data_IF_687425692821
#
_entry.id   IF_687425692821
#
_cell.length_a   1.000
_cell.length_b   1.000
_cell.length_c   1.000
_cell.angle_alpha   90.00
_cell.angle_beta   90.00
_cell.angle_gamma   90.00
#
_symmetry.space_group_name_H-M   'P 1'
#
loop_
_entity.id
_entity.type
_entity.pdbx_description
1 polymer ?
#
# COMPACT_ATOMS: atom_id res chain seq x y z
N UNK A 1 11.18 6.49 -11.01
CA UNK A 1 9.86 5.89 -10.62
C UNK A 1 9.45 6.81 -9.69
N UNK A 2 8.27 7.80 -9.50
CA UNK A 2 7.57 8.00 -7.99
C UNK A 2 6.67 6.39 -7.83
N UNK A 3 6.91 6.29 -6.59
CA UNK A 3 6.71 5.11 -5.73
C UNK A 3 5.42 5.88 -5.20
N UNK A 4 4.41 7.45 -5.58
CA UNK A 4 3.21 7.00 -5.82
C UNK A 4 2.80 8.08 -6.65
N UNK A 5 2.16 7.54 -8.03
CA UNK A 5 2.46 8.41 -9.34
C UNK A 5 0.60 9.18 -8.91
N UNK A 6 1.56 10.79 -8.72
CA UNK A 6 0.51 11.61 -8.85
C UNK A 6 -1.18 11.08 -9.12
N UNK A 7 -1.17 10.32 -10.22
CA UNK A 7 -2.42 10.42 -11.35
C UNK A 7 -3.22 9.02 -9.99
N UNK A 8 -2.22 8.21 -9.77
CA UNK A 8 -3.03 6.85 -8.44
C UNK A 8 -3.60 8.18 -7.19
N UNK A 9 -2.90 9.22 -6.54
CA UNK A 9 -3.42 9.56 -5.38
C UNK A 9 -4.68 10.72 -6.10
N UNK A 10 -4.41 11.41 -7.42
CA UNK A 10 -5.53 12.04 -7.62
C UNK A 10 -6.32 11.40 -7.85
N UNK A 11 -6.99 9.91 -9.01
CA UNK A 11 -7.74 9.53 -8.71
C UNK A 11 -8.76 9.00 -7.44
N UNK A 12 -8.12 8.67 -6.00
CA UNK A 12 -8.71 8.16 -5.23
C UNK A 12 -8.70 9.45 -4.40
N UNK A 13 -8.60 10.53 -4.68
CA UNK A 13 -9.01 11.92 -3.98
C UNK A 13 -10.30 12.35 -4.57
N UNK A 14 -10.29 12.43 -5.83
CA UNK A 14 -10.84 13.04 -6.59
C UNK A 14 -12.71 11.79 -6.25
N UNK A 15 -12.99 10.48 -6.45
CA UNK A 15 -13.75 9.50 -6.15
C UNK A 15 -14.55 10.09 -4.63
N UNK A 16 -13.35 10.72 -3.33
CA UNK A 16 -13.89 11.33 -2.42
C UNK A 16 -14.94 12.52 -2.90
N UNK A 17 -13.67 13.32 -3.18
CA UNK A 17 -14.35 14.65 -4.04
C UNK A 17 -15.35 14.87 -4.84
N UNK A 18 -15.59 13.96 -5.96
CA UNK A 18 -17.33 14.07 -6.21
C UNK A 18 -17.88 13.50 -5.97
N UNK A 19 -17.84 12.78 -5.18
CA UNK A 19 -18.92 12.15 -4.01
C UNK A 19 -19.47 13.10 -3.00
N UNK A 20 -19.21 14.52 -3.16
CA UNK A 20 -19.76 15.54 -1.66
C UNK A 20 -18.85 15.16 -0.41
N UNK A 21 -17.77 14.37 -0.19
CA UNK A 21 -17.36 13.89 1.04
C UNK A 21 -15.75 14.78 1.33
N UNK A 22 -15.35 15.07 2.27
CA UNK A 22 -14.33 15.06 2.43
C UNK A 22 -13.37 14.43 2.67
N UNK A 23 -11.74 14.20 2.37
CA UNK A 23 -10.71 13.70 2.47
C UNK A 23 -10.47 13.66 4.02
N UNK A 24 -9.94 12.41 4.26
CA UNK A 24 -9.79 11.82 5.29
C UNK A 24 -8.38 11.10 5.64
N UNK A 25 -7.25 11.67 6.65
CA UNK A 25 -6.37 10.81 6.81
C UNK A 25 -6.75 9.44 6.77
N UNK A 26 -7.44 8.50 7.62
CA UNK A 26 -7.63 7.69 7.94
C UNK A 26 -8.54 6.92 6.32
N UNK A 27 -9.00 7.62 5.65
CA UNK A 27 -9.15 7.31 4.14
C UNK A 27 -8.25 6.94 3.13
N UNK A 28 -6.96 7.78 3.31
CA UNK A 28 -5.80 8.04 2.71
C UNK A 28 -4.90 6.90 3.14
N UNK A 29 -5.22 6.54 4.55
CA UNK A 29 -4.42 5.40 5.32
C UNK A 29 -4.76 3.69 4.70
N UNK A 30 -6.01 4.00 4.83
CA UNK A 30 -6.81 2.51 4.27
C UNK A 30 -6.23 2.22 2.73
N UNK A 31 -6.26 3.16 1.73
CA UNK A 31 -6.07 2.78 0.26
C UNK A 31 -4.78 3.05 -0.02
N UNK A 32 -3.71 3.42 0.60
CA UNK A 32 -2.46 3.89 0.82
C UNK A 32 -1.79 2.11 2.08
N UNK A 33 -2.73 1.48 2.23
CA UNK A 33 -2.40 0.31 3.12
C UNK A 33 -0.85 -0.14 2.86
N UNK A 34 -0.49 -0.14 1.21
CA UNK A 34 0.44 -1.08 0.52
C UNK A 34 1.78 -0.30 0.73
N UNK A 35 1.53 0.75 0.73
CA UNK A 35 2.74 1.52 0.84
C UNK A 35 2.86 2.06 2.35
N UNK A 36 4.35 2.44 2.66
CA UNK A 36 4.96 2.96 3.68
C UNK A 36 5.03 4.41 4.07
N UNK A 37 4.21 5.06 4.65
CA UNK A 37 3.98 6.71 5.04
C UNK A 37 4.24 6.89 6.22
N UNK A 38 4.62 7.93 6.81
CA UNK A 38 4.35 8.88 8.26
C UNK A 38 3.00 9.01 8.64
N UNK A 39 2.47 8.92 9.62
CA UNK A 39 1.11 9.12 10.23
C UNK A 39 0.60 10.36 9.86
N UNK A 40 1.91 11.56 9.80
CA UNK A 40 1.63 12.71 10.00
C UNK A 40 1.68 13.28 8.53
N UNK A 41 2.31 12.30 6.96
CA UNK A 41 2.17 12.40 6.03
C UNK A 41 0.84 12.85 5.41
N UNK A 42 0.31 11.32 6.13
CA UNK A 42 -1.49 11.36 5.76
C UNK A 42 -2.68 12.65 6.08
N UNK A 43 -1.78 13.19 7.13
CA UNK A 43 -2.42 14.50 7.69
C UNK A 43 -2.69 16.08 6.63
N UNK A 44 -0.93 15.71 6.39
CA UNK A 44 -0.42 17.03 5.33
C UNK A 44 -0.85 16.97 4.26
N UNK A 45 -1.25 15.90 3.84
CA UNK A 45 -2.00 15.51 2.29
C UNK A 45 -3.37 15.78 2.27
N UNK A 46 -4.00 15.38 3.71
CA UNK A 46 -5.26 15.32 3.33
C UNK A 46 -5.73 16.90 3.99
N UNK A 47 -4.91 17.91 4.80
CA UNK A 47 -5.17 19.25 4.69
C UNK A 47 -5.10 19.98 3.93
N UNK A 48 -3.61 19.77 3.11
CA UNK A 48 -3.86 20.18 1.55
C UNK A 48 -4.69 20.36 0.85
N UNK A 49 -4.88 19.05 0.17
CA UNK A 49 -6.39 18.52 -0.50
C UNK A 49 -7.81 19.33 -0.06
N UNK A 50 -7.92 19.09 1.20
CA UNK A 50 -8.87 19.77 1.85
C UNK A 50 -8.89 21.67 1.44
N UNK A 51 -7.66 22.10 1.57
CA UNK A 51 -7.63 23.55 1.51
C UNK A 51 -7.36 24.23 0.24
N UNK A 52 -7.22 23.13 -0.97
CA UNK A 52 -7.24 23.09 -2.10
C UNK A 52 -9.12 24.26 -2.86
N UNK A 53 -8.43 24.93 -3.62
CA UNK A 53 -9.62 25.97 -4.42
C UNK A 53 -10.69 24.80 -4.78
N UNK A 54 -12.29 25.59 -5.24
CA UNK A 54 -12.75 24.78 -5.87
C UNK A 54 -12.46 24.66 -7.14
N UNK A 55 -11.53 25.26 -7.73
CA UNK A 55 -11.15 25.49 -9.29
C UNK A 55 -10.18 24.22 -9.08
N UNK A 56 -9.53 23.81 -8.11
CA UNK A 56 -8.72 22.63 -8.11
C UNK A 56 -9.32 21.38 -8.42
N UNK A 57 -10.35 21.48 -7.44
CA UNK A 57 -11.33 20.19 -6.81
C UNK A 57 -12.22 20.13 -8.13
N UNK A 58 -12.21 20.75 -9.75
CA UNK A 58 -13.11 21.07 -10.90
C UNK A 58 -13.15 19.62 -11.33
N UNK A 59 -11.68 19.06 -11.29
CA UNK A 59 -11.70 17.77 -12.11
C UNK A 59 -10.59 16.84 -11.85
N UNK A 60 -10.50 15.61 -11.89
CA UNK A 60 -9.43 14.45 -12.20
C UNK A 60 -7.96 15.23 -11.94
N UNK A 61 -8.00 16.06 -13.32
CA UNK A 61 -6.86 16.92 -14.47
C UNK A 61 -6.10 17.82 -13.28
N UNK A 62 -7.48 18.82 -12.67
CA UNK A 62 -6.65 19.85 -12.12
C UNK A 62 -6.51 19.54 -10.79
N UNK A 63 -6.57 18.37 -9.97
CA UNK A 63 -6.17 17.60 -8.84
C UNK A 63 -4.31 16.60 -9.26
N UNK A 64 -4.76 16.18 -10.38
CA UNK A 64 -3.21 16.21 -10.72
C UNK A 64 -2.40 17.47 -10.86
N UNK A 65 -2.46 18.31 -11.44
CA UNK A 65 -2.44 19.51 -11.34
C UNK A 65 -1.73 20.35 -10.22
N UNK A 66 -2.67 20.11 -9.48
CA UNK A 66 -2.36 20.86 -8.12
C UNK A 66 -1.13 19.75 -7.50
N UNK A 67 -1.31 18.10 -6.95
CA UNK A 67 -0.92 17.40 -6.64
C UNK A 67 0.52 17.86 -7.19
N UNK A 68 0.93 17.66 -8.21
CA UNK A 68 2.28 17.76 -8.98
C UNK A 68 2.61 19.23 -9.00
N UNK A 69 2.25 20.40 -8.79
CA UNK A 69 2.53 22.00 -7.71
C UNK A 69 2.72 22.24 -6.93
N UNK A 70 2.52 21.07 -5.62
CA UNK A 70 2.69 20.93 -4.11
C UNK A 70 3.66 20.45 -4.03
N UNK A 71 4.70 20.76 -3.56
CA UNK A 71 6.07 21.17 -2.77
C UNK A 71 6.47 20.00 -1.82
N UNK A 72 5.31 19.93 -0.72
CA UNK A 72 5.63 19.58 0.32
C UNK A 72 4.85 17.89 -0.20
N UNK A 73 3.23 17.80 -0.95
CA UNK A 73 2.82 16.64 -0.92
C UNK A 73 4.18 16.01 -2.00
N UNK A 74 4.44 16.14 -3.42
CA UNK A 74 5.65 15.68 -3.86
C UNK A 74 6.97 15.13 -3.00
N UNK A 75 7.47 15.97 -1.85
CA UNK A 75 8.18 15.82 -0.92
C UNK A 75 7.99 14.20 -0.33
N UNK A 76 6.57 14.09 0.29
CA UNK A 76 6.26 13.34 0.97
C UNK A 76 5.96 11.75 -0.45
N UNK A 77 5.34 12.20 -1.12
CA UNK A 77 5.43 11.13 -2.39
C UNK A 77 6.57 10.42 -3.00
N UNK A 78 7.61 11.21 -2.51
CA UNK A 78 9.26 10.83 -3.08
C UNK A 78 9.34 10.13 -2.00
N UNK A 79 9.35 10.29 -0.67
CA UNK A 79 9.64 9.47 0.18
C UNK A 79 8.79 7.91 0.41
N UNK A 80 7.41 8.01 -0.20
CA UNK A 80 6.66 6.89 -0.06
C UNK A 80 7.57 5.92 -0.91
N UNK A 81 6.98 4.52 -0.17
CA UNK A 81 7.74 3.15 -0.62
C UNK A 81 6.91 2.40 -0.35
N UNK A 82 6.53 1.67 -1.88
CA UNK A 82 5.73 0.31 -1.43
C UNK A 82 6.25 -0.49 -0.44
N UNK A 83 5.24 -1.12 0.23
CA UNK A 83 5.93 -2.56 1.10
C UNK A 83 6.40 -3.25 0.27
N UNK A 84 7.32 -3.81 0.12
CA UNK A 84 7.80 -4.65 -1.21
C UNK A 84 8.17 -5.68 -0.24
N UNK A 85 6.99 -5.95 0.63
CA UNK A 85 6.45 -7.66 0.67
C UNK A 85 6.31 -8.24 -0.41
N UNK A 86 7.32 -9.34 -0.41
CA UNK A 86 7.22 -10.41 -1.02
C UNK A 86 6.07 -10.89 -0.32
N UNK A 87 4.85 -10.80 -0.58
CA UNK A 87 4.10 -11.84 0.13
C UNK A 87 3.79 -12.87 -0.85
N UNK A 88 4.72 -13.78 -0.40
CA UNK A 88 4.28 -15.33 -0.54
C UNK A 88 3.24 -15.29 0.32
N UNK A 89 2.15 -15.53 -0.52
CA UNK A 89 0.66 -15.69 0.19
C UNK A 89 0.77 -17.06 0.31
N UNK A 90 1.27 -17.28 1.20
CA UNK A 90 1.09 -18.68 2.33
C UNK A 90 -0.67 -19.00 2.94
N UNK A 91 -1.28 -18.26 1.85
CA UNK A 91 -2.52 -18.76 1.98
C UNK A 91 -2.28 -20.32 1.52
N UNK A 92 -2.26 -21.07 2.38
CA UNK A 92 -1.88 -22.41 2.59
C UNK A 92 -3.44 -22.76 2.87
N UNK A 93 -4.11 -23.01 1.29
CA UNK A 93 -5.49 -23.78 1.53
C UNK A 93 -5.88 -24.92 1.85
N UNK A 94 -6.01 -25.22 3.80
CA UNK A 94 -5.50 -26.28 4.16
C UNK A 94 -6.95 -27.17 3.53
N UNK A 95 -7.06 -27.39 2.07
CA UNK A 95 -8.18 -27.96 1.49
C UNK A 95 -6.96 -29.36 1.19
N UNK A 96 -8.09 -30.11 2.07
CA UNK A 96 -7.14 -31.62 2.28
C UNK A 96 -6.38 -32.18 0.82
N UNK A 97 -5.54 -31.86 0.32
CA UNK A 97 -5.14 -33.03 -0.10
C UNK A 97 -5.14 -34.46 -0.49
N UNK A 98 -6.60 -34.73 -0.97
CA UNK A 98 -6.91 -36.00 -1.27
C UNK A 98 -5.64 -36.92 -2.36
N UNK A 99 -4.18 -37.07 -1.65
CA UNK A 99 -3.27 -38.17 -2.54
C UNK A 99 -4.09 -39.81 -2.85
N UNK A 100 -4.94 -39.69 -3.42
CA UNK A 100 -5.47 -40.76 -3.90
C UNK A 100 -4.12 -41.52 -4.56
N UNK A 101 -3.18 -42.38 -3.94
CA UNK A 101 -2.04 -42.59 -4.29
C UNK A 101 -1.55 -42.96 -3.21
N UNK A 102 -1.60 -44.17 -2.73
CA UNK A 102 -1.52 -45.90 -2.30
C UNK A 102 -1.11 -45.50 -0.26
N UNK A 103 -1.72 -46.52 0.04
CA UNK A 103 -2.06 -46.32 1.64
C UNK A 103 -0.45 -47.25 2.26
N UNK A 104 0.54 -46.23 2.76
CA UNK A 104 1.42 -45.97 3.29
C UNK A 104 1.50 -44.42 4.24
N UNK A 105 1.35 -44.73 5.69
CA UNK A 105 1.56 -43.53 6.43
C UNK A 105 2.98 -42.55 6.35
N UNK A 106 3.46 -41.35 5.56
CA UNK A 106 4.25 -40.96 4.68
C UNK A 106 4.42 -39.76 5.99
N UNK A 107 5.71 -39.83 6.87
CA UNK A 107 5.95 -38.86 7.79
C UNK A 107 7.03 -38.31 6.92
N UNK A 108 6.96 -37.01 6.80
CA UNK A 108 7.66 -35.85 6.35
C UNK A 108 8.10 -35.32 7.60
N UNK A 109 9.59 -35.73 7.34
CA UNK A 109 10.62 -34.92 8.38
C UNK A 109 11.34 -34.00 7.51
N UNK A 110 11.38 -32.70 8.18
CA UNK A 110 12.07 -31.21 7.58
C UNK A 110 13.15 -31.46 8.29
N UNK A 111 14.35 -31.80 8.11
CA UNK A 111 15.60 -31.46 8.43
C UNK A 111 16.09 -29.94 8.41
N UNK A 112 16.18 -29.20 8.97
CA UNK A 112 16.26 -27.99 9.19
C UNK A 112 18.04 -28.02 9.49
N UNK A 113 19.00 -28.73 8.47
CA UNK A 113 20.83 -28.51 8.46
C UNK A 113 21.14 -27.28 8.55
N UNK A 114 21.24 -27.04 9.83
CA UNK A 114 22.17 -25.44 10.46
C UNK A 114 23.39 -26.31 11.29
N UNK A 115 24.32 -26.78 10.55
CA UNK A 115 25.22 -27.08 11.75
C UNK A 115 26.10 -25.56 12.06
N UNK A 116 25.71 -26.46 13.55
CA UNK A 116 26.64 -25.25 14.50
C UNK A 116 27.81 -26.26 15.17
N UNK A 117 28.64 -26.14 14.72
CA UNK A 117 29.87 -26.44 15.43
C UNK A 117 29.79 -25.74 16.81
N UNK A 118 29.78 -26.65 17.62
CA UNK A 118 30.36 -26.29 18.96
C UNK A 118 31.11 -27.13 19.59
N UNK A 119 32.70 -26.01 19.39
CA UNK A 119 33.77 -27.07 19.84
C UNK A 119 34.28 -26.87 21.32
N UNK A 120 33.97 -27.57 22.66
CA UNK A 120 35.21 -27.75 22.86
C UNK A 120 34.84 -28.78 23.93
#
# INVERSE_FOLDING_TARGET
MEMLTTTILSGMVWDIIKGGGKLTADYLKKKLKAWILEEESYQVITSSINDASDNDKKSIKYLDAYIDSDDKIKEILKTATPTVGYMQDNNSYIGSVNATGNKGTQTITINNGGDIETKK
#
